data_IF_336883642258
#
_entry.id   IF_336883642258
#
_cell.length_a   1.000
_cell.length_b   1.000
_cell.length_c   1.000
_cell.angle_alpha   90.00
_cell.angle_beta   90.00
_cell.angle_gamma   90.00
#
_symmetry.space_group_name_H-M   'P 1'
#
loop_
_entity.id
_entity.type
_entity.pdbx_description
1 polymer ?
#
# COMPACT_ATOMS: atom_id res chain seq x y z
N UNK A 1 17.55 -20.38 -0.93
CA UNK A 1 16.32 -19.50 -1.42
C UNK A 1 16.43 -18.04 -0.66
N UNK A 2 16.47 -16.77 -1.09
CA UNK A 2 16.15 -15.86 0.10
C UNK A 2 15.26 -15.69 0.44
N UNK A 3 14.92 -14.99 1.23
CA UNK A 3 14.27 -14.61 1.89
C UNK A 3 13.42 -13.68 1.16
N UNK A 4 11.65 -14.11 0.79
CA UNK A 4 11.23 -13.02 -0.25
C UNK A 4 11.04 -11.35 0.55
N UNK A 5 11.71 -10.71 -0.34
CA UNK A 5 11.57 -9.20 0.30
C UNK A 5 10.50 -8.81 0.54
N UNK A 6 10.45 -7.58 1.63
CA UNK A 6 9.61 -6.86 2.03
C UNK A 6 8.67 -5.43 0.69
N UNK A 7 7.75 -6.19 1.17
CA UNK A 7 6.79 -4.15 0.76
C UNK A 7 6.61 -3.58 1.24
N UNK A 8 7.68 -2.99 1.78
CA UNK A 8 7.63 -1.82 2.93
C UNK A 8 7.87 -0.68 2.83
N UNK A 9 7.94 -0.09 1.63
CA UNK A 9 7.98 1.28 1.00
C UNK A 9 6.29 1.60 0.57
N UNK A 10 5.72 2.91 1.93
CA UNK A 10 4.88 3.31 1.17
C UNK A 10 4.86 4.46 -0.13
N UNK A 11 3.91 4.11 -0.98
CA UNK A 11 3.92 5.01 -2.11
C UNK A 11 3.13 6.26 -2.66
N UNK A 12 1.48 5.77 -2.30
CA UNK A 12 0.82 6.71 -2.24
C UNK A 12 -0.51 5.98 -1.64
N UNK A 13 -1.48 6.66 -1.53
CA UNK A 13 -3.14 6.53 -0.98
C UNK A 13 -3.87 7.10 -2.05
N UNK A 14 -4.96 6.87 -2.18
CA UNK A 14 -6.43 7.19 -3.52
C UNK A 14 -5.92 8.60 -3.62
N UNK A 15 -6.07 9.04 -2.34
CA UNK A 15 -6.26 10.73 -2.19
C UNK A 15 -4.69 11.53 -2.91
N UNK A 16 -3.59 10.67 -2.87
CA UNK A 16 -2.33 11.33 -3.47
C UNK A 16 -1.83 10.82 -4.76
N UNK A 17 -3.26 9.84 -5.12
CA UNK A 17 -3.31 9.87 -6.87
C UNK A 17 -3.44 10.90 -7.53
N UNK A 18 -2.61 11.87 -7.79
CA UNK A 18 -2.81 13.15 -8.50
C UNK A 18 -2.71 13.66 -10.08
N UNK A 19 -2.36 12.26 -10.93
CA UNK A 19 -1.86 12.05 -12.72
C UNK A 19 -3.12 10.80 -12.65
N UNK A 20 -3.64 11.06 -14.17
CA UNK A 20 -4.19 10.23 -14.53
C UNK A 20 -3.29 8.72 -14.76
N UNK A 21 -2.34 8.34 -14.85
CA UNK A 21 -1.54 7.40 -15.11
C UNK A 21 -1.76 6.55 -13.49
N UNK A 22 -1.89 8.03 -12.08
CA UNK A 22 -1.92 7.23 -10.97
C UNK A 22 -3.28 6.23 -10.59
N UNK A 23 -3.91 7.18 -11.26
CA UNK A 23 -5.72 6.62 -11.06
C UNK A 23 -5.49 5.64 -11.68
N UNK A 24 -5.09 5.11 -13.08
CA UNK A 24 -5.60 4.18 -13.34
C UNK A 24 -4.98 2.79 -13.38
N UNK A 25 -3.90 3.24 -12.50
CA UNK A 25 -3.04 2.54 -11.89
C UNK A 25 -3.49 1.42 -10.16
N UNK A 26 -4.09 2.89 -9.70
CA UNK A 26 -4.71 1.90 -8.65
C UNK A 26 -6.08 1.14 -8.90
N UNK A 27 -7.06 2.16 -10.22
CA UNK A 27 -8.02 0.97 -10.54
C UNK A 27 -7.74 -0.13 -11.01
N UNK A 28 -6.69 -0.52 -11.48
CA UNK A 28 -6.06 -2.14 -12.00
C UNK A 28 -5.90 -2.83 -10.43
N UNK A 29 -5.05 -2.21 -9.83
CA UNK A 29 -5.02 -2.48 -8.84
C UNK A 29 -5.55 -2.90 -7.59
N UNK A 30 -7.03 -2.13 -7.85
CA UNK A 30 -8.20 -2.62 -7.16
C UNK A 30 -8.90 -3.80 -7.99
N UNK A 31 -8.89 -3.90 -9.11
CA UNK A 31 -9.83 -4.47 -9.63
C UNK A 31 -9.26 -6.20 -9.86
N UNK A 32 -8.05 -6.35 -9.88
CA UNK A 32 -7.13 -7.51 -9.94
C UNK A 32 -6.76 -7.78 -9.04
N UNK A 33 -7.03 -7.26 -7.72
CA UNK A 33 -6.26 -7.58 -6.34
C UNK A 33 -6.94 -9.04 -5.54
N UNK A 34 -5.61 -9.58 -5.14
CA UNK A 34 -6.19 -10.76 -4.69
C UNK A 34 -6.60 -10.31 -2.81
N UNK A 35 -7.35 -10.73 -2.17
CA UNK A 35 -8.08 -10.15 -0.51
C UNK A 35 -7.17 -11.57 -0.12
N UNK A 36 -6.69 -10.89 1.17
CA UNK A 36 -5.51 -11.45 2.18
C UNK A 36 -5.62 -11.18 3.38
N UNK A 37 -5.46 -12.36 4.14
CA UNK A 37 -5.70 -11.79 5.95
C UNK A 37 -4.20 -11.09 6.47
N UNK A 38 -4.49 -10.40 7.44
CA UNK A 38 -3.51 -9.83 8.45
C UNK A 38 -2.35 -10.47 8.16
N UNK A 39 -2.11 -11.12 9.05
CA UNK A 39 -1.14 -12.63 9.49
C UNK A 39 -0.28 -12.34 7.73
N UNK A 40 -0.75 -12.40 6.57
CA UNK A 40 0.21 -12.34 5.29
C UNK A 40 0.15 -11.18 5.04
N UNK A 41 -0.43 -9.80 4.99
CA UNK A 41 -0.21 -8.55 4.81
C UNK A 41 0.86 -8.13 5.72
N UNK A 42 0.88 -8.03 6.98
CA UNK A 42 2.15 -8.11 8.22
C UNK A 42 3.61 -8.64 7.89
N UNK A 43 3.35 -10.27 7.42
CA UNK A 43 4.86 -10.77 6.93
C UNK A 43 5.01 -10.37 5.80
N UNK A 44 4.06 -9.52 4.97
CA UNK A 44 5.04 -8.81 3.62
C UNK A 44 5.25 -7.25 3.67
N UNK A 45 4.70 -6.67 4.71
CA UNK A 45 4.95 -5.15 4.63
C UNK A 45 6.45 -5.20 5.74
N UNK A 46 5.88 -5.98 6.99
CA UNK A 46 7.14 -6.44 7.91
C UNK A 46 6.60 -5.20 9.13
N UNK A 47 7.29 -5.70 9.99
CA UNK A 47 6.82 -5.15 11.63
C UNK A 47 6.93 -3.61 11.23
N UNK A 48 7.79 -2.96 11.13
CA UNK A 48 8.11 -1.15 10.98
C UNK A 48 7.00 -0.36 10.43
N UNK A 49 6.34 -0.80 9.11
CA UNK A 49 5.57 -0.46 8.49
C UNK A 49 4.36 -0.49 9.08
N UNK A 50 3.94 -1.94 9.91
CA UNK A 50 2.64 -2.42 10.99
C UNK A 50 2.52 -1.31 12.03
N UNK A 51 4.23 -1.05 12.59
CA UNK A 51 3.77 0.21 13.56
C UNK A 51 3.16 1.64 13.00
N UNK A 52 4.17 2.17 12.15
CA UNK A 52 3.48 3.21 11.47
C UNK A 52 2.35 3.21 11.18
N UNK A 53 1.55 2.56 10.45
CA UNK A 53 0.10 2.03 10.31
C UNK A 53 -0.50 2.10 11.50
N UNK A 54 -0.39 1.60 12.22
CA UNK A 54 -0.83 1.74 14.53
C UNK A 54 -0.94 2.98 14.52
N UNK A 55 0.11 3.89 14.38
CA UNK A 55 0.19 5.38 14.86
C UNK A 55 -0.39 5.96 13.75
N UNK A 56 0.41 6.14 12.81
CA UNK A 56 -0.70 6.92 11.61
C UNK A 56 -2.19 6.88 11.73
N UNK A 57 -2.95 6.13 11.62
CA UNK A 57 -4.47 5.67 12.09
C UNK A 57 -4.97 5.62 13.21
N UNK A 58 -4.38 6.10 14.43
CA UNK A 58 -4.75 5.71 15.51
C UNK A 58 -5.12 4.95 16.46
N UNK A 59 -5.04 3.47 15.82
CA UNK A 59 -5.01 2.33 16.67
C UNK A 59 -4.31 2.07 17.89
N UNK A 60 -3.86 3.02 18.00
CA UNK A 60 -3.41 2.55 19.58
C UNK A 60 -4.23 3.01 20.62
N UNK A 61 -5.72 3.69 20.53
CA UNK A 61 -6.05 4.25 21.57
C UNK A 61 -7.24 4.13 22.02
N UNK A 62 -8.09 3.09 20.97
CA UNK A 62 -9.16 2.58 20.78
C UNK A 62 -9.75 1.05 21.00
N UNK A 63 -9.29 0.22 21.57
CA UNK A 63 -9.11 -1.20 21.09
C UNK A 63 -9.26 -2.23 20.41
N UNK A 64 -9.57 -1.66 19.03
CA UNK A 64 -9.30 -1.78 17.58
C UNK A 64 -7.87 -1.67 17.53
N UNK A 65 -7.53 -2.51 16.25
CA UNK A 65 -6.46 -3.10 15.61
C UNK A 65 -6.81 -3.35 14.02
N UNK A 66 -6.00 -2.87 13.30
CA UNK A 66 -6.00 -3.41 11.60
C UNK A 66 -6.54 -4.98 11.71
N UNK A 67 -6.00 -6.11 12.52
CA UNK A 67 -6.37 -7.16 12.45
C UNK A 67 -8.14 -7.25 13.04
N UNK A 68 -8.84 -6.11 13.60
CA UNK A 68 -9.98 -6.87 13.88
C UNK A 68 -10.82 -5.38 13.75
N UNK A 69 -10.55 -4.56 13.49
CA UNK A 69 -11.09 -3.58 12.39
C UNK A 69 -12.10 -4.22 11.08
N UNK A 70 -13.64 -3.63 11.06
CA UNK A 70 -14.22 -4.36 10.15
C UNK A 70 -14.36 -3.67 8.87
N UNK A 71 -13.60 -2.36 8.61
CA UNK A 71 -13.61 -1.42 8.07
C UNK A 71 -12.26 -1.61 7.12
N UNK A 72 -11.63 -2.67 7.60
CA UNK A 72 -9.97 -2.49 7.01
C UNK A 72 -10.37 -4.12 5.91
N UNK A 73 -9.55 -3.72 5.14
CA UNK A 73 -8.98 -4.99 4.04
C UNK A 73 -7.51 -5.17 3.76
N UNK A 74 -7.27 -6.29 3.24
CA UNK A 74 -5.85 -6.33 2.69
C UNK A 74 -5.49 -7.32 1.42
N UNK A 75 -4.73 -6.48 0.32
CA UNK A 75 -4.79 -7.19 -0.79
C UNK A 75 -3.46 -7.27 -1.39
N UNK A 76 -3.32 -8.15 -1.90
CA UNK A 76 -1.93 -8.21 -3.00
C UNK A 76 -2.80 -8.20 -4.55
N UNK A 77 -1.83 -7.49 -5.03
CA UNK A 77 -1.83 -6.85 -6.04
C UNK A 77 -0.91 -6.49 -7.15
N UNK A 78 -1.03 -5.51 -7.81
CA UNK A 78 0.16 -4.80 -8.66
C UNK A 78 -0.32 -3.17 -8.83
N UNK A 79 0.21 -2.23 -9.05
CA UNK A 79 0.72 -0.84 -9.22
C UNK A 79 1.65 -0.92 -10.03
N UNK A 80 1.60 -0.48 -11.05
CA UNK A 80 2.15 0.38 -12.47
C UNK A 80 3.27 -0.89 -12.93
N UNK A 81 2.61 -2.21 -12.91
CA UNK A 81 2.98 -3.67 -13.32
C UNK A 81 3.88 -3.91 -12.04
N UNK A 82 4.09 -3.02 -10.95
CA UNK A 82 5.16 -3.60 -9.67
C UNK A 82 3.73 -4.07 -8.76
N UNK A 83 4.92 -5.07 -8.03
CA UNK A 83 4.21 -6.15 -7.02
C UNK A 83 4.12 -5.32 -6.22
N UNK A 84 2.30 -5.41 -5.37
CA UNK A 84 2.17 -4.32 -4.20
C UNK A 84 1.42 -5.00 -3.36
N UNK A 85 1.36 -4.86 -2.20
CA UNK A 85 0.45 -4.90 -1.08
C UNK A 85 -0.46 -3.57 -0.64
N UNK A 86 -1.91 -3.91 -0.72
CA UNK A 86 -2.54 -2.41 -0.14
C UNK A 86 -3.04 -2.68 0.89
N UNK A 87 -3.59 -1.88 1.78
CA UNK A 87 -4.19 -1.57 3.06
C UNK A 87 -5.58 -0.39 2.78
N UNK A 88 -6.93 -1.60 2.92
CA UNK A 88 -7.82 -0.54 2.56
C UNK A 88 -8.78 -0.44 4.09
N UNK A 89 -8.43 0.99 4.20
CA UNK A 89 -9.47 1.34 5.59
C UNK A 89 -10.16 2.44 5.42
N UNK A 90 -11.43 2.37 5.49
CA UNK A 90 -12.67 3.62 5.15
C UNK A 90 -12.60 4.07 4.27
N UNK A 91 -12.79 3.28 2.87
CA UNK A 91 -12.10 3.45 1.58
C UNK A 91 -11.20 3.79 1.02
N UNK A 92 -10.21 4.15 2.15
CA UNK A 92 -8.25 4.59 1.82
C UNK A 92 -7.81 3.16 1.15
N UNK A 93 -7.23 3.71 0.16
CA UNK A 93 -6.34 2.45 -0.56
C UNK A 93 -5.30 2.83 0.49
N UNK A 94 -4.09 2.16 0.62
CA UNK A 94 -2.65 2.81 1.42
C UNK A 94 -1.44 1.42 0.04
N UNK A 95 -0.65 2.20 -0.85
CA UNK A 95 -0.48 1.13 -1.77
C UNK A 95 1.41 1.05 -0.82
N UNK A 96 1.94 -0.16 -1.13
CA UNK A 96 3.12 -0.42 -0.50
C UNK A 96 3.71 -1.19 -1.21
N UNK A 97 4.72 -1.24 -1.52
CA UNK A 97 5.80 -1.62 -2.73
C UNK A 97 7.19 -2.06 -2.24
N UNK A 98 8.21 -3.33 -2.67
CA UNK A 98 9.35 -2.98 -2.40
C UNK A 98 10.30 -1.93 -2.44
N UNK A 99 11.59 -1.57 -1.99
CA UNK A 99 12.03 -0.16 -1.79
C UNK A 99 12.62 -0.15 -3.36
N UNK A 100 13.25 -1.32 -3.67
CA UNK A 100 13.82 -1.06 -5.09
C UNK A 100 12.68 -0.99 -6.27
N UNK A 101 11.66 -0.86 -5.83
CA UNK A 101 10.87 -0.50 -7.30
C UNK A 101 9.98 1.10 -7.26
N UNK A 102 10.63 1.77 -6.05
CA UNK A 102 10.28 2.98 -5.70
C UNK A 102 10.62 3.72 -7.59
N UNK A 103 11.17 3.42 -7.70
CA UNK A 103 12.09 4.44 -9.09
C UNK A 103 11.06 4.01 -10.36
N UNK A 104 10.18 3.15 -10.14
CA UNK A 104 9.33 2.73 -11.65
C UNK A 104 8.01 2.73 -10.80
N UNK A 105 7.50 3.55 -9.79
CA UNK A 105 6.18 3.90 -9.36
C UNK A 105 6.48 5.26 -9.45
N UNK A 106 7.34 6.04 -9.03
CA UNK A 106 7.68 7.12 -8.73
C UNK A 106 7.13 8.13 -10.32
N UNK A 107 7.56 7.59 -11.44
CA UNK A 107 6.63 8.23 -12.77
C UNK A 107 5.73 8.57 -12.52
N UNK A 108 4.61 7.61 -12.24
CA UNK A 108 3.27 8.03 -12.02
C UNK A 108 2.60 8.83 -11.50
N UNK A 109 3.39 8.89 -10.43
CA UNK A 109 3.02 9.91 -9.22
C UNK A 109 3.12 11.61 -9.67
N UNK A 110 3.27 11.73 -11.20
CA UNK A 110 3.80 12.93 -11.53
C UNK A 110 5.54 13.91 -10.87
N UNK A 111 6.30 13.02 -10.64
CA UNK A 111 6.94 13.47 -9.53
C UNK A 111 7.93 14.35 -11.15
N UNK A 112 8.08 14.05 -12.15
CA UNK A 112 8.82 14.99 -13.26
C UNK A 112 8.39 16.37 -13.35
N UNK A 113 7.31 16.72 -12.87
CA UNK A 113 6.85 18.31 -13.01
C UNK A 113 6.98 18.90 -12.03
N UNK A 114 7.60 18.58 -10.46
CA UNK A 114 8.16 19.38 -9.61
C UNK A 114 9.75 19.50 -9.62
N UNK A 115 10.53 18.76 -10.78
CA UNK A 115 11.43 19.77 -10.89
C UNK A 115 12.14 20.94 -12.11
N UNK A 116 11.23 21.05 -12.79
CA UNK A 116 11.43 22.17 -13.68
C UNK A 116 10.80 23.29 -13.06
#
# INVERSE_FOLDING_TARGET
>A
MPAPEKLSAFVTSCVGCTTAASLEALEECIAIGRDIGYRTFARKVGAAAIAELHERLGYARCGLTLRNDPYVSFTLSTFGGVRCAVLIWSATEFVYVAPRDMDRVWPLLGADELAA
#
